data_IF_147078712123
#
_entry.id   IF_147078712123
#
_cell.length_a   1.000
_cell.length_b   1.000
_cell.length_c   1.000
_cell.angle_alpha   90.00
_cell.angle_beta   90.00
_cell.angle_gamma   90.00
#
_symmetry.space_group_name_H-M   'P 1'
#
loop_
_entity.id
_entity.type
_entity.pdbx_description
1 polymer ?
#
# COMPACT_ATOMS: atom_id res chain seq x y z
N UNK A 1 -20.67 18.82 -24.01
CA UNK A 1 -20.42 18.65 -22.25
C UNK A 1 -20.37 17.13 -22.61
N UNK A 2 -18.99 16.56 -23.03
CA UNK A 2 -18.50 15.40 -22.99
C UNK A 2 -18.14 14.52 -21.41
N UNK A 3 -19.26 14.02 -20.98
CA UNK A 3 -19.61 12.63 -21.12
C UNK A 3 -18.49 11.86 -20.11
N UNK A 4 -17.19 12.62 -19.91
CA UNK A 4 -15.81 12.17 -18.55
C UNK A 4 -16.58 11.71 -17.32
N UNK A 5 -17.95 10.42 -17.40
CA UNK A 5 -18.23 10.57 -15.78
C UNK A 5 -16.81 9.76 -14.96
N UNK A 6 -16.66 10.34 -13.92
CA UNK A 6 -15.49 9.75 -13.52
C UNK A 6 -15.40 8.52 -12.84
N UNK A 7 -15.17 7.56 -12.81
CA UNK A 7 -15.30 6.23 -12.55
C UNK A 7 -15.13 6.11 -11.08
N UNK A 8 -16.41 5.22 -10.98
CA UNK A 8 -17.11 4.51 -9.50
C UNK A 8 -18.05 5.74 -9.29
N UNK A 9 -18.92 6.27 -10.30
CA UNK A 9 -20.06 7.30 -9.88
C UNK A 9 -21.12 7.23 -11.02
N UNK A 10 -21.87 6.57 -10.47
CA UNK A 10 -23.22 6.18 -11.07
C UNK A 10 -24.21 7.62 -10.69
N UNK A 11 -25.51 7.93 -12.08
CA UNK A 11 -26.49 8.74 -11.91
C UNK A 11 -27.55 8.34 -11.18
N UNK A 12 -28.27 8.87 -10.43
CA UNK A 12 -29.70 8.89 -9.60
C UNK A 12 -30.43 10.22 -9.50
N UNK A 13 -31.26 10.21 -9.87
CA UNK A 13 -32.58 10.77 -9.30
C UNK A 13 -31.64 12.62 -10.03
N UNK A 14 -30.59 12.64 -11.11
CA UNK A 14 -29.70 14.06 -11.41
C UNK A 14 -28.41 14.08 -10.86
N UNK A 15 -28.41 13.56 -9.64
CA UNK A 15 -26.77 13.45 -9.18
C UNK A 15 -26.06 12.14 -9.03
N UNK A 16 -24.70 12.74 -9.01
CA UNK A 16 -23.64 11.86 -8.84
C UNK A 16 -23.73 10.97 -7.63
N UNK A 17 -23.87 9.73 -7.45
CA UNK A 17 -23.79 8.88 -5.96
C UNK A 17 -22.53 7.94 -7.06
N UNK A 18 -22.14 6.95 -5.62
CA UNK A 18 -21.05 6.20 -5.98
C UNK A 18 -21.73 4.73 -6.09
N UNK A 19 -20.80 3.86 -6.96
CA UNK A 19 -21.14 2.50 -7.68
C UNK A 19 -21.01 1.62 -6.61
N UNK A 20 -21.64 1.04 -6.81
CA UNK A 20 -21.69 -0.29 -6.10
C UNK A 20 -19.94 -0.99 -6.13
N UNK A 21 -19.02 -0.62 -5.59
CA UNK A 21 -17.50 -1.00 -6.11
C UNK A 21 -17.76 -2.77 -6.21
N UNK A 22 -18.20 -3.97 -5.79
CA UNK A 22 -18.68 -4.96 -6.54
C UNK A 22 -18.72 -5.03 -7.85
N UNK A 23 -19.39 -3.79 -8.47
CA UNK A 23 -19.75 -4.29 -9.94
C UNK A 23 -18.82 -3.12 -10.64
N UNK A 24 -17.70 -2.85 -10.37
CA UNK A 24 -16.59 -2.18 -10.64
C UNK A 24 -15.65 -2.99 -10.85
N UNK A 25 -14.83 -3.00 -12.43
CA UNK A 25 -13.72 -3.48 -13.03
C UNK A 25 -12.54 -3.76 -11.70
N UNK A 26 -11.62 -4.85 -12.08
CA UNK A 26 -10.41 -4.24 -10.59
C UNK A 26 -9.61 -3.11 -11.39
N UNK A 27 -9.18 -3.11 -12.59
CA UNK A 27 -8.84 -1.88 -13.36
C UNK A 27 -8.92 -1.21 -13.43
N UNK A 28 -10.05 -0.77 -13.40
CA UNK A 28 -11.37 0.44 -13.20
C UNK A 28 -10.66 1.12 -11.22
N UNK A 29 -10.94 -0.25 -10.79
CA UNK A 29 -10.41 0.24 -9.24
C UNK A 29 -8.98 0.74 -8.94
N UNK A 30 -8.10 -0.24 -9.92
CA UNK A 30 -6.65 0.37 -10.07
C UNK A 30 -6.62 1.63 -10.44
N UNK A 31 -6.96 2.30 -11.33
CA UNK A 31 -7.16 3.33 -12.27
C UNK A 31 -7.45 4.63 -10.90
N UNK A 32 -8.25 4.38 -9.86
CA UNK A 32 -8.69 5.47 -9.10
C UNK A 32 -7.83 5.31 -7.97
N UNK A 33 -6.62 4.94 -8.36
CA UNK A 33 -5.63 4.55 -7.52
C UNK A 33 -5.61 3.35 -6.27
N UNK A 34 -6.44 2.32 -6.44
CA UNK A 34 -6.55 1.86 -5.31
C UNK A 34 -5.70 -0.02 -5.66
N UNK A 35 -5.17 -0.08 -4.33
CA UNK A 35 -4.30 -1.46 -4.23
C UNK A 35 -5.08 -2.68 -3.72
N UNK A 36 -4.71 -4.16 -4.04
CA UNK A 36 -5.59 -4.99 -3.51
C UNK A 36 -4.64 -5.00 -2.63
N UNK A 37 -5.17 -4.94 -1.21
CA UNK A 37 -5.43 -5.17 0.37
C UNK A 37 -6.69 -5.66 0.98
N UNK A 38 -6.32 -6.44 2.14
CA UNK A 38 -7.13 -6.88 3.02
C UNK A 38 -8.17 -5.90 3.90
N UNK A 39 -9.45 -6.25 4.27
CA UNK A 39 -10.29 -4.97 4.71
C UNK A 39 -9.57 -4.49 5.99
N UNK A 40 -8.90 -5.41 6.76
CA UNK A 40 -8.20 -5.06 8.14
C UNK A 40 -7.07 -4.11 7.30
N UNK A 41 -6.07 -4.20 6.08
CA UNK A 41 -5.33 -2.82 5.88
C UNK A 41 -5.53 -1.89 5.36
N UNK A 42 -6.88 -1.84 4.93
CA UNK A 42 -8.20 -0.65 4.29
C UNK A 42 -8.86 0.45 5.94
N UNK A 43 -8.64 -0.68 6.84
CA UNK A 43 -9.41 -0.44 8.45
C UNK A 43 -8.19 0.92 8.63
N UNK A 44 -6.70 0.06 8.84
CA UNK A 44 -5.65 0.62 9.80
C UNK A 44 -5.35 2.01 9.42
N UNK A 45 -5.29 1.87 7.67
CA UNK A 45 -5.08 3.19 6.33
C UNK A 45 -6.04 4.40 7.40
N UNK A 46 -7.48 3.83 7.18
CA UNK A 46 -8.43 4.50 7.75
C UNK A 46 -8.52 5.50 9.18
N UNK A 47 -7.53 4.10 10.13
CA UNK A 47 -7.10 4.53 11.24
C UNK A 47 -6.00 6.13 11.37
N UNK A 48 -5.59 5.67 10.21
CA UNK A 48 -4.18 6.60 10.65
C UNK A 48 -4.85 8.28 10.01
N UNK A 49 -5.47 8.05 9.02
CA UNK A 49 -5.83 9.14 8.28
C UNK A 49 -7.25 9.51 9.50
N UNK A 50 -7.61 8.91 10.57
CA UNK A 50 -8.38 9.81 11.24
C UNK A 50 -7.80 10.01 12.64
N UNK A 51 -6.13 9.65 12.62
CA UNK A 51 -5.56 9.96 14.18
C UNK A 51 -4.96 10.98 12.87
N UNK A 52 -4.98 11.88 12.23
CA UNK A 52 -4.09 12.89 11.86
C UNK A 52 -2.74 12.46 10.86
N UNK A 53 -2.71 11.41 10.37
CA UNK A 53 -1.88 10.76 9.32
C UNK A 53 -0.33 10.21 10.36
N UNK A 54 -1.04 10.30 11.39
CA UNK A 54 0.14 9.44 12.81
C UNK A 54 -0.18 7.68 13.08
N UNK A 55 1.03 6.84 12.74
CA UNK A 55 0.76 5.52 13.23
C UNK A 55 0.63 5.56 15.01
N UNK A 56 1.46 6.45 15.69
CA UNK A 56 1.38 6.69 16.40
C UNK A 56 0.25 6.70 17.53
N UNK A 57 -0.49 8.09 17.27
CA UNK A 57 -1.65 8.27 17.70
C UNK A 57 -2.72 7.23 17.54
N UNK A 58 -2.53 6.33 16.30
CA UNK A 58 -3.77 4.94 16.52
C UNK A 58 -3.37 4.04 17.67
N UNK A 59 -2.13 3.92 17.86
CA UNK A 59 -1.90 3.32 19.01
C UNK A 59 -2.35 3.65 20.47
N UNK A 60 -2.36 5.21 20.53
CA UNK A 60 -2.58 6.01 21.94
C UNK A 60 -4.08 6.33 21.70
N UNK A 61 -4.68 5.96 20.72
CA UNK A 61 -6.31 6.31 20.25
C UNK A 61 -7.54 5.79 21.43
N UNK A 62 -8.38 6.69 22.31
CA UNK A 62 -8.72 6.52 23.72
C UNK A 62 -10.33 6.35 23.11
N UNK A 63 -10.35 6.27 21.92
CA UNK A 63 -12.21 6.19 21.67
C UNK A 63 -12.37 4.50 21.49
N UNK A 64 -12.67 3.93 22.54
CA UNK A 64 -13.30 2.62 23.01
C UNK A 64 -14.19 2.45 22.72
N UNK A 65 -15.59 2.63 22.33
CA UNK A 65 -16.44 3.34 21.78
C UNK A 65 -16.76 3.04 19.83
N UNK A 66 -15.46 3.10 19.50
CA UNK A 66 -15.42 3.59 17.98
C UNK A 66 -15.35 1.70 17.44
N UNK A 67 -16.15 1.40 16.47
CA UNK A 67 -16.91 0.12 15.98
C UNK A 67 -15.19 -0.53 15.32
N UNK A 68 -14.18 0.37 14.96
CA UNK A 68 -13.10 0.11 14.59
C UNK A 68 -12.00 0.05 15.54
N UNK A 69 -12.08 0.59 16.35
CA UNK A 69 -10.81 0.35 17.94
C UNK A 69 -10.49 -0.48 18.43
N UNK A 70 -10.91 -2.14 18.08
CA UNK A 70 -10.77 -3.23 18.23
C UNK A 70 -9.68 -3.73 16.92
N UNK A 71 -9.49 -3.17 15.94
CA UNK A 71 -8.81 -3.55 14.33
C UNK A 71 -8.00 -2.46 14.16
N UNK A 72 -7.83 -1.14 15.01
CA UNK A 72 -7.28 -0.75 14.35
C UNK A 72 -5.63 -0.70 14.59
N UNK A 73 -5.07 -1.76 14.59
CA UNK A 73 -3.76 -2.31 14.79
C UNK A 73 -3.73 -3.17 13.27
N UNK A 74 -5.01 -3.53 12.25
CA UNK A 74 -4.57 -4.14 11.23
C UNK A 74 -5.15 -5.78 11.44
N UNK A 75 -5.17 -5.85 12.76
CA UNK A 75 -5.61 -7.59 13.54
C UNK A 75 -7.01 -7.59 14.00
N UNK A 76 -8.23 -8.46 13.45
CA UNK A 76 -9.22 -8.51 14.42
C UNK A 76 -8.67 -9.92 15.74
N UNK A 77 -9.16 -9.15 16.49
CA UNK A 77 -8.49 -9.72 18.08
C UNK A 77 -9.27 -11.33 17.91
N UNK A 78 -10.31 -11.52 17.66
CA UNK A 78 -11.44 -12.62 17.25
C UNK A 78 -10.69 -13.34 16.06
N UNK A 79 -10.02 -13.60 15.89
CA UNK A 79 -9.41 -14.10 14.35
C UNK A 79 -8.44 -15.16 14.83
N UNK A 80 -8.26 -16.31 15.28
CA UNK A 80 -7.57 -17.40 15.99
C UNK A 80 -6.43 -17.25 14.67
N UNK A 81 -4.86 -17.45 15.18
CA UNK A 81 -4.09 -18.01 14.15
C UNK A 81 -4.20 -19.35 13.37
N UNK A 82 -3.97 -19.14 12.17
CA UNK A 82 -3.66 -20.62 10.99
C UNK A 82 -3.57 -21.96 11.95
N UNK A 83 -4.07 -23.06 11.97
CA UNK A 83 -3.57 -23.96 12.27
C UNK A 83 -2.70 -24.46 11.23
N UNK A 84 -1.59 -25.36 11.85
CA UNK A 84 -0.60 -26.03 11.29
C UNK A 84 -1.25 -26.86 9.66
N UNK A 85 -2.50 -27.70 10.19
CA UNK A 85 -3.07 -28.16 8.83
C UNK A 85 -3.58 -26.93 7.88
N UNK A 86 -3.93 -25.92 8.58
CA UNK A 86 -4.85 -24.89 7.34
C UNK A 86 -3.03 -23.96 6.36
N UNK A 87 -1.71 -23.80 7.47
CA UNK A 87 -1.10 -23.15 6.70
C UNK A 87 -0.20 -24.61 5.72
N UNK A 88 -0.42 -26.07 5.99
CA UNK A 88 -0.14 -26.96 5.26
C UNK A 88 -0.74 -26.93 3.78
N UNK A 89 -2.43 -26.85 4.06
CA UNK A 89 -3.52 -27.05 2.77
C UNK A 89 -2.86 -25.46 2.22
N UNK A 90 -2.90 -24.04 2.64
CA UNK A 90 -2.19 -23.01 2.13
C UNK A 90 -1.14 -23.63 1.31
N UNK A 91 -0.03 -23.81 1.76
CA UNK A 91 1.25 -24.52 0.90
C UNK A 91 1.07 -25.33 0.17
N UNK A 92 -0.11 -26.54 -0.17
CA UNK A 92 -0.03 -27.32 -0.86
C UNK A 92 -0.89 -26.61 -2.35
N UNK A 93 -2.28 -25.77 -2.08
CA UNK A 93 -3.22 -25.28 -2.82
C UNK A 93 -2.14 -24.16 -3.62
N UNK A 94 -1.28 -23.76 -3.00
CA UNK A 94 0.04 -22.26 -3.50
C UNK A 94 0.61 -23.31 -4.70
N UNK A 95 1.12 -24.34 -4.03
CA UNK A 95 2.16 -25.50 -5.40
C UNK A 95 1.38 -25.83 -6.33
N UNK A 96 -0.26 -26.28 -6.21
CA UNK A 96 -0.41 -26.58 -7.25
C UNK A 96 -0.77 -25.60 -8.08
N UNK A 97 -1.21 -24.19 -7.67
CA UNK A 97 -1.70 -23.18 -8.73
C UNK A 97 -0.19 -22.97 -9.35
N UNK A 98 0.80 -22.65 -8.45
CA UNK A 98 2.12 -22.58 -9.45
C UNK A 98 2.32 -23.40 -10.15
N UNK A 99 2.51 -25.07 -10.21
CA UNK A 99 2.40 -26.14 -11.37
C UNK A 99 1.89 -25.54 -12.59
N UNK A 100 0.33 -24.81 -12.27
CA UNK A 100 -0.64 -24.70 -13.42
C UNK A 100 -0.22 -23.38 -14.23
N UNK A 101 0.01 -22.22 -13.69
CA UNK A 101 0.30 -21.29 -14.50
C UNK A 101 1.71 -21.55 -15.25
N UNK A 102 1.01 -20.92 -16.65
CA UNK A 102 2.29 -21.21 -17.36
C UNK A 102 3.33 -20.17 -17.27
N UNK A 103 4.42 -20.67 -17.59
CA UNK A 103 5.33 -19.45 -17.17
C UNK A 103 5.42 -18.02 -18.27
N UNK A 104 5.57 -16.71 -17.82
CA UNK A 104 4.92 -16.00 -18.26
C UNK A 104 6.27 -16.31 -19.68
N UNK A 105 5.35 -15.44 -20.73
CA UNK A 105 6.07 -15.43 -21.88
C UNK A 105 7.55 -15.01 -22.06
N UNK A 106 8.52 -15.62 -22.85
CA UNK A 106 9.93 -15.15 -23.03
C UNK A 106 11.05 -14.79 -21.42
N UNK A 107 11.74 -15.71 -21.37
CA UNK A 107 12.85 -15.80 -21.16
C UNK A 107 13.80 -15.17 -22.24
N UNK A 108 14.56 -14.37 -22.09
CA UNK A 108 15.20 -13.58 -23.61
C UNK A 108 16.25 -14.04 -22.28
N UNK A 109 17.50 -14.99 -23.64
CA UNK A 109 18.57 -15.20 -22.78
C UNK A 109 19.48 -14.18 -22.23
N UNK A 110 19.81 -13.60 -21.04
CA UNK A 110 20.21 -12.79 -20.27
C UNK A 110 21.91 -13.04 -21.37
N UNK A 111 22.26 -13.67 -21.56
CA UNK A 111 23.47 -14.21 -22.03
C UNK A 111 23.72 -13.35 -23.56
N UNK A 112 23.08 -12.04 -23.82
CA UNK A 112 23.75 -11.17 -24.98
C UNK A 112 23.37 -9.94 -25.02
N UNK A 113 24.09 -9.75 -23.35
CA UNK A 113 24.42 -8.59 -22.97
C UNK A 113 25.69 -7.85 -23.20
N UNK A 114 26.28 -7.40 -24.57
CA UNK A 114 27.55 -6.94 -24.68
C UNK A 114 27.79 -5.77 -23.13
N UNK A 115 28.44 -6.24 -22.86
CA UNK A 115 29.01 -5.77 -21.44
C UNK A 115 28.97 -4.39 -21.17
N UNK A 116 28.06 -3.74 -20.20
CA UNK A 116 27.69 -2.56 -19.47
C UNK A 116 28.28 -2.59 -18.12
N UNK A 117 29.50 -2.59 -17.85
CA UNK A 117 30.37 -2.51 -16.77
C UNK A 117 29.28 -1.61 -15.30
N UNK A 118 29.24 -2.68 -14.42
CA UNK A 118 28.35 -1.79 -13.11
C UNK A 118 29.23 -0.42 -13.00
N UNK A 119 28.71 0.63 -12.85
CA UNK A 119 29.32 1.40 -11.94
C UNK A 119 29.78 0.95 -10.37
N UNK A 120 30.53 0.53 -10.12
CA UNK A 120 31.08 0.23 -8.52
C UNK A 120 30.99 2.01 -8.13
N UNK A 121 30.20 1.95 -6.56
CA UNK A 121 30.72 3.27 -5.83
C UNK A 121 31.01 3.28 -5.29
N UNK A 122 32.20 4.54 -5.01
CA UNK A 122 33.56 3.87 -3.92
C UNK A 122 33.70 3.60 -2.66
N UNK A 123 34.36 2.76 -2.07
CA UNK A 123 33.64 2.84 -0.94
C UNK A 123 34.63 4.27 -0.01
N UNK A 124 33.46 3.92 1.51
CA UNK A 124 34.10 5.16 2.06
C UNK A 124 35.54 5.43 2.33
N UNK A 125 36.15 6.59 2.11
CA UNK A 125 37.21 7.07 2.83
C UNK A 125 37.27 8.62 2.86
N UNK A 126 37.37 9.14 3.90
CA UNK A 126 37.68 10.33 4.12
C UNK A 126 37.22 12.10 3.71
N UNK A 127 36.25 12.18 4.19
CA UNK A 127 35.81 14.08 4.17
C UNK A 127 36.01 14.38 5.52
N UNK A 128 37.12 15.48 5.21
CA UNK A 128 38.26 16.17 5.99
C UNK A 128 36.92 17.18 6.84
N UNK A 129 37.18 17.10 8.52
CA UNK A 129 36.92 18.44 9.26
C UNK A 129 37.10 19.91 8.61
N UNK A 130 35.57 20.53 8.67
CA UNK A 130 36.09 22.26 8.35
C UNK A 130 35.39 22.36 9.42
N UNK A 131 35.21 23.56 10.65
CA UNK A 131 34.89 24.03 11.35
C UNK A 131 34.16 25.41 10.75
N UNK A 132 33.04 25.68 11.10
CA UNK A 132 33.39 27.52 11.07
C UNK A 132 31.34 27.68 10.75
N UNK A 133 31.05 28.18 12.57
CA UNK A 133 29.45 28.49 12.44
C UNK A 133 29.39 29.88 12.85
N UNK A 134 28.09 30.09 12.14
CA UNK A 134 26.98 31.77 12.65
C UNK A 134 25.92 31.13 12.05
N UNK A 135 24.45 31.97 12.23
CA UNK A 135 24.28 31.91 13.51
C UNK A 135 23.19 33.45 13.75
N UNK A 136 22.08 32.87 13.18
CA UNK A 136 20.63 33.12 14.22
C UNK A 136 19.84 34.42 12.31
N UNK A 137 18.84 34.85 12.11
CA UNK A 137 17.38 34.66 13.13
C UNK A 137 16.24 34.45 12.15
N UNK A 138 15.09 34.16 13.47
CA UNK A 138 13.76 33.84 12.88
C UNK A 138 13.10 35.00 12.04
N UNK A 139 12.26 35.44 11.03
CA UNK A 139 11.31 36.42 10.84
C UNK A 139 11.12 36.43 9.55
N UNK A 140 9.88 36.26 8.68
CA UNK A 140 9.06 36.93 8.20
C UNK A 140 8.26 36.40 7.64
N UNK A 141 7.09 36.47 7.18
CA UNK A 141 5.78 36.16 7.08
C UNK A 141 5.12 37.24 6.23
N UNK A 142 4.26 36.56 4.53
CA UNK A 142 3.37 36.95 4.12
C UNK A 142 2.20 36.24 4.79
#
# INVERSE_FOLDING_TARGET
>A
MNGERAIGLERRDGHDVGRDPRNIAPDELMSLGHTRMSAQQALRLRCIDCSGASAVEVRLCTHVQCPAWPFRMGRSPWRAPASEAQREWGRRLGARIAATVPKPFGEKDLNSTVGVAATSLPADGDVAEAHGGAGRRAGDRP
#
